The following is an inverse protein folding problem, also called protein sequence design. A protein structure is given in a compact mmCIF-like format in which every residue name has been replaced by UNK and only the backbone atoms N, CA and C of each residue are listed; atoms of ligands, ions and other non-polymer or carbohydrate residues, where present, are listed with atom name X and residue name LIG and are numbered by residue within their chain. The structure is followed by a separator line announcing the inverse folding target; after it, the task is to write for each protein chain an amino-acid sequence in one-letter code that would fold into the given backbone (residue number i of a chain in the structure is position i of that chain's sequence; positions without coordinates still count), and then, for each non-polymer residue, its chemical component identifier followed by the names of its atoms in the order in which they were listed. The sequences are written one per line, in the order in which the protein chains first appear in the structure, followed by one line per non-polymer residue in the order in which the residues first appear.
data_IF_360556280347
#
_entry.id   IF_360556280347
#
_cell.length_a   1.000
_cell.length_b   1.000
_cell.length_c   1.000
_cell.angle_alpha   90.00
_cell.angle_beta   90.00
_cell.angle_gamma   90.00
#
_symmetry.space_group_name_H-M   'P 1'
#
loop_
_entity.id
_entity.type
_entity.pdbx_description
1 polymer ?
#
# COMPACT_ATOMS: atom_id res chain seq x y z
N UNK A 1 -8.22 3.59 5.37
CA UNK A 1 -9.29 4.85 4.89
C UNK A 1 -8.58 6.30 4.90
N UNK A 2 -7.18 6.35 5.70
CA UNK A 2 -6.59 7.49 5.67
C UNK A 2 -5.88 8.03 4.68
N UNK A 3 -5.79 6.77 3.45
CA UNK A 3 -5.18 7.13 2.48
C UNK A 3 -6.62 8.11 1.49
N UNK A 4 -7.07 8.28 1.85
CA UNK A 4 -8.95 9.08 1.15
C UNK A 4 -8.36 10.57 1.28
N UNK A 5 -7.55 11.54 1.83
CA UNK A 5 -7.77 12.75 1.90
C UNK A 5 -6.01 13.61 1.42
N UNK A 6 -6.19 14.59 1.61
CA UNK A 6 -4.94 15.27 1.37
C UNK A 6 -4.15 15.37 2.71
N UNK A 7 -4.94 15.74 3.89
CA UNK A 7 -4.32 14.95 4.84
C UNK A 7 -3.87 13.35 5.30
N UNK A 8 -4.22 12.78 4.63
CA UNK A 8 -3.77 11.43 4.74
C UNK A 8 -2.25 11.00 4.09
N UNK A 9 -2.05 11.92 3.45
CA UNK A 9 -0.27 11.63 3.05
C UNK A 9 0.30 12.24 3.89
N UNK A 10 -0.10 13.43 4.39
CA UNK A 10 0.87 14.05 6.18
C UNK A 10 0.47 13.13 7.04
N UNK A 11 -0.65 12.71 7.15
CA UNK A 11 -1.17 11.85 8.25
C UNK A 11 -0.21 10.39 8.11
N UNK A 12 -0.47 9.59 6.84
CA UNK A 12 0.29 8.57 6.88
C UNK A 12 1.95 8.94 7.27
N UNK A 13 2.25 9.84 6.95
CA UNK A 13 3.97 10.12 6.93
C UNK A 13 4.19 10.72 8.31
N UNK A 14 3.48 10.76 9.08
CA UNK A 14 3.49 11.08 10.60
C UNK A 14 3.38 9.68 11.13
N UNK A 15 2.07 8.61 10.82
CA UNK A 15 1.98 7.13 11.22
C UNK A 15 3.24 6.38 11.06
N UNK A 16 3.47 6.51 9.82
CA UNK A 16 4.57 5.18 8.86
C UNK A 16 6.07 5.88 9.59
N UNK A 17 6.35 7.29 9.80
CA UNK A 17 7.70 7.55 9.76
C UNK A 17 8.41 8.30 11.24
N UNK A 18 7.11 9.33 11.47
CA UNK A 18 7.38 9.86 12.69
C UNK A 18 7.02 9.68 13.46
N UNK A 19 5.38 9.28 13.60
CA UNK A 19 5.22 8.75 14.56
C UNK A 19 5.57 8.85 15.90
N UNK A 20 5.81 7.64 17.03
CA UNK A 20 6.85 7.68 18.03
C UNK A 20 8.01 8.47 18.54
N UNK A 21 8.85 8.83 17.42
CA UNK A 21 9.78 9.28 17.57
C UNK A 21 10.17 10.67 17.73
N UNK A 22 9.31 11.24 17.06
CA UNK A 22 9.00 13.06 16.35
C UNK A 22 8.02 13.31 17.64
N UNK A 23 8.37 14.52 17.79
CA UNK A 23 7.19 15.16 19.37
C UNK A 23 6.13 15.66 18.96
N UNK A 24 6.38 16.31 17.77
CA UNK A 24 5.50 17.22 17.04
C UNK A 24 4.56 16.57 15.96
N UNK A 25 4.73 14.65 15.83
CA UNK A 25 3.64 13.54 15.51
C UNK A 25 2.33 13.42 15.84
N UNK A 26 1.19 13.98 15.61
CA UNK A 26 -0.01 14.02 15.82
C UNK A 26 -0.32 12.70 16.25
N UNK A 27 -0.57 11.59 15.48
CA UNK A 27 -0.64 9.88 15.24
C UNK A 27 0.59 9.12 15.10
N UNK A 28 0.42 8.59 15.80
CA UNK A 28 1.28 7.02 15.11
C UNK A 28 0.33 5.62 14.99
N UNK A 29 1.13 5.03 14.15
CA UNK A 29 1.07 3.45 14.11
C UNK A 29 -0.13 2.98 15.39
N UNK A 30 0.07 3.40 16.48
CA UNK A 30 -0.32 3.00 17.93
C UNK A 30 -1.70 3.79 18.33
N UNK A 31 -1.98 5.05 17.57
CA UNK A 31 -3.39 5.66 17.64
C UNK A 31 -4.45 5.22 17.06
N UNK A 32 -5.27 5.81 18.02
CA UNK A 32 -6.85 4.88 17.57
C UNK A 32 -7.27 5.48 16.17
N UNK A 33 -7.62 4.46 15.24
CA UNK A 33 -8.09 4.74 14.14
C UNK A 33 -9.09 6.24 13.83
N UNK A 34 -10.13 5.83 14.60
CA UNK A 34 -11.16 6.53 14.70
C UNK A 34 -10.82 8.03 15.39
N UNK A 35 -9.55 8.32 15.71
CA UNK A 35 -9.36 9.78 16.14
C UNK A 35 -8.43 10.26 15.04
N UNK A 36 -7.70 9.42 14.65
CA UNK A 36 -7.34 9.54 12.79
C UNK A 36 -8.51 10.20 11.80
N UNK A 37 -9.18 8.90 11.77
CA UNK A 37 -10.92 9.16 11.08
C UNK A 37 -11.32 10.50 10.93
N UNK A 38 -11.28 11.04 12.21
CA UNK A 38 -11.83 12.30 12.97
C UNK A 38 -11.48 13.61 12.37
N UNK A 39 -10.41 13.46 11.81
CA UNK A 39 -9.03 14.68 11.38
C UNK A 39 -8.91 14.49 9.71
N UNK A 40 -9.54 12.99 8.91
CA UNK A 40 -9.67 13.04 7.84
C UNK A 40 -10.83 13.56 7.13
N UNK A 41 -10.72 14.76 6.35
CA UNK A 41 -12.00 15.34 5.74
C UNK A 41 -11.85 15.32 4.22
N UNK A 42 -10.92 14.97 3.10
CA UNK A 42 -10.65 14.72 1.86
C UNK A 42 -10.44 13.82 1.50
N UNK A 43 -10.74 13.59 0.15
CA UNK A 43 -10.08 12.57 -0.59
C UNK A 43 -8.68 12.31 -1.25
N UNK A 44 -8.24 11.67 -1.82
CA UNK A 44 -6.76 11.36 -1.93
C UNK A 44 -6.30 12.76 -2.36
N UNK A 45 -5.12 13.31 -2.81
CA UNK A 45 -4.98 14.22 -3.29
C UNK A 45 -3.72 13.88 -4.27
N UNK A 46 -3.26 14.78 -5.34
CA UNK A 46 -2.32 14.72 -6.40
C UNK A 46 -0.62 13.79 -5.59
N UNK A 47 -0.59 14.50 -4.13
CA UNK A 47 0.82 14.45 -3.80
C UNK A 47 0.85 13.24 -3.36
N UNK A 48 -0.40 11.89 -3.25
CA UNK A 48 -0.09 10.58 -2.95
C UNK A 48 0.30 9.89 -4.00
N UNK A 49 0.20 10.42 -5.29
CA UNK A 49 0.90 9.43 -6.27
C UNK A 49 1.79 10.09 -7.33
N UNK A 50 1.90 11.45 -7.03
CA UNK A 50 2.90 12.26 -7.68
C UNK A 50 3.74 13.39 -7.21
N UNK A 51 5.06 13.34 -7.57
CA UNK A 51 5.70 13.84 -7.13
C UNK A 51 5.69 15.31 -6.59
N UNK A 52 5.82 16.43 -5.92
CA UNK A 52 5.56 18.06 -6.41
C UNK A 52 6.35 18.27 -6.45
N UNK A 53 7.07 18.22 -6.69
CA UNK A 53 8.42 18.86 -7.42
C UNK A 53 8.51 18.00 -9.43
N UNK A 54 8.12 17.30 -9.08
CA UNK A 54 8.89 16.88 -10.25
C UNK A 54 7.53 16.29 -11.57
N UNK A 55 6.39 16.16 -10.53
CA UNK A 55 5.42 15.65 -10.94
C UNK A 55 5.45 13.84 -11.70
N UNK A 56 6.48 13.70 -11.20
CA UNK A 56 6.95 11.71 -11.39
C UNK A 56 5.54 11.07 -11.01
N UNK A 57 5.58 10.17 -11.15
CA UNK A 57 4.75 8.84 -10.28
C UNK A 57 5.50 8.43 -9.15
N UNK A 58 4.65 8.40 -8.24
CA UNK A 58 5.07 7.86 -6.83
C UNK A 58 4.75 6.91 -5.66
N UNK A 59 5.56 6.54 -5.16
CA UNK A 59 4.80 6.10 -4.26
C UNK A 59 5.58 6.23 -2.85
N UNK A 60 4.61 6.54 -2.00
CA UNK A 60 4.76 6.84 -0.74
C UNK A 60 4.34 6.04 0.78
N UNK A 61 3.69 4.73 0.03
CA UNK A 61 3.21 3.59 1.52
C UNK A 61 4.61 2.69 1.78
N UNK A 62 5.10 2.75 2.65
CA UNK A 62 6.36 2.18 3.32
C UNK A 62 6.19 0.67 2.99
N UNK A 63 5.08 0.68 3.87
CA UNK A 63 4.93 -1.22 3.61
C UNK A 63 5.11 -2.03 2.47
N UNK A 64 4.62 -0.78 1.14
CA UNK A 64 5.11 -1.31 -0.28
C UNK A 64 6.23 -1.33 -0.64
N UNK A 65 6.78 -0.27 -0.14
CA UNK A 65 8.30 0.43 -0.49
C UNK A 65 8.78 -0.82 0.17
N UNK A 66 8.96 -1.69 1.31
CA UNK A 66 8.86 -2.65 1.86
C UNK A 66 9.42 -3.75 0.81
N UNK A 67 7.65 -4.00 0.86
CA UNK A 67 7.68 -5.05 -0.35
C UNK A 67 8.35 -4.96 -1.86
N UNK A 68 8.80 -4.13 -2.39
CA UNK A 68 9.09 -4.12 -3.57
C UNK A 68 10.64 -3.78 -3.44
N UNK A 69 11.51 -3.42 -2.33
CA UNK A 69 12.84 -3.51 -2.14
C UNK A 69 13.10 -4.48 -1.34
N UNK A 70 12.62 -5.70 -0.55
CA UNK A 70 13.39 -6.97 0.22
C UNK A 70 13.81 -7.98 -0.24
N UNK A 71 14.55 -8.09 0.07
CA UNK A 71 15.48 -9.41 -0.69
C UNK A 71 15.41 -10.89 0.05
N UNK A 72 14.47 -11.28 1.10
CA UNK A 72 14.00 -11.81 2.01
C UNK A 72 13.36 -13.11 2.14
N UNK A 73 12.33 -12.21 1.02
CA UNK A 73 11.22 -12.52 0.73
C UNK A 73 10.73 -12.25 -0.99
N UNK A 74 11.07 -13.39 -1.36
CA UNK A 74 10.47 -12.97 -3.07
C UNK A 74 8.77 -12.27 -3.28
N UNK A 75 9.06 -11.23 -3.94
CA UNK A 75 7.63 -10.17 -4.29
C UNK A 75 7.20 -10.80 -5.46
N UNK A 76 6.01 -10.37 -5.88
CA UNK A 76 5.98 -10.33 -7.23
C UNK A 76 6.42 -9.23 -7.93
N UNK A 77 6.91 -8.00 -7.59
CA UNK A 77 7.51 -7.54 -8.17
C UNK A 77 9.10 -8.11 -8.40
N UNK A 78 9.62 -8.30 -7.71
CA UNK A 78 10.80 -8.80 -7.92
C UNK A 78 11.23 -10.26 -8.74
N UNK A 79 10.05 -10.70 -9.01
CA UNK A 79 10.41 -12.31 -9.85
C UNK A 79 9.24 -11.67 -11.04
N UNK A 80 9.35 -10.36 -11.38
CA UNK A 80 8.67 -10.28 -12.85
C UNK A 80 9.46 -8.96 -13.60
N UNK A 81 10.59 -9.70 -14.33
CA UNK A 81 11.30 -8.59 -15.20
C UNK A 81 10.94 -7.69 -15.93
N UNK A 82 9.89 -7.49 -16.00
CA UNK A 82 8.92 -6.14 -16.73
C UNK A 82 8.66 -5.41 -16.21
N UNK A 83 8.49 -5.41 -14.91
CA UNK A 83 8.12 -4.67 -13.91
C UNK A 83 9.06 -2.94 -13.79
N UNK A 84 7.91 -2.27 -14.01
CA UNK A 84 8.60 -0.33 -14.15
C UNK A 84 9.56 -0.63 -12.69
N UNK A 85 10.69 -0.15 -13.14
CA UNK A 85 11.94 0.23 -12.48
C UNK A 85 11.29 1.53 -11.07
N UNK A 86 11.55 1.08 -9.71
CA UNK A 86 11.69 2.59 -9.24
C UNK A 86 13.02 2.83 -9.30
N UNK A 87 12.92 4.08 -8.20
CA UNK A 87 14.19 4.94 -7.76
C UNK A 87 13.76 5.17 -6.10
N UNK A 88 14.25 4.56 -5.66
CA UNK A 88 13.91 4.98 -3.78
C UNK A 88 15.13 5.97 -3.48
N UNK A 89 14.16 6.96 -2.98
CA UNK A 89 15.32 8.34 -2.46
C UNK A 89 14.61 8.20 -0.61
N UNK A 90 15.90 8.13 0.13
CA UNK A 90 15.36 8.74 1.32
C UNK A 90 15.49 10.15 1.41
N UNK A 91 14.17 9.90 1.95
CA UNK A 91 14.19 12.13 2.12
C UNK A 91 13.86 12.11 3.66
N UNK A 92 15.16 11.80 4.53
CA UNK A 92 15.09 11.95 5.68
C UNK A 92 15.26 13.39 6.39
N UNK A 93 14.57 13.88 7.05
CA UNK A 93 14.54 15.17 7.53
C UNK A 93 14.56 14.99 8.85
N UNK A 94 15.57 15.94 9.10
CA UNK A 94 15.84 15.91 10.92
C UNK A 94 16.57 14.30 11.78
N UNK A 95 17.21 13.35 10.78
CA UNK A 95 17.71 11.97 11.77
C UNK A 95 16.20 10.93 10.92
N UNK A 96 14.87 11.56 10.85
CA UNK A 96 13.96 10.30 10.57
C UNK A 96 14.23 10.27 9.41
N UNK A 97 14.50 8.67 8.60
CA UNK A 97 14.29 8.22 7.58
C UNK A 97 13.06 7.85 7.12
N UNK A 98 12.89 8.18 6.06
CA UNK A 98 11.24 8.44 5.13
C UNK A 98 11.85 7.90 3.50
N UNK A 99 11.27 6.95 3.02
CA UNK A 99 11.43 5.80 1.84
C UNK A 99 10.13 6.85 1.28
N UNK A 100 10.84 7.36 -0.44
CA UNK A 100 9.73 7.68 -1.10
C UNK A 100 10.44 6.92 -2.67
N UNK A 101 9.17 6.04 -3.06
CA UNK A 101 9.74 5.25 -4.46
C UNK A 101 9.39 6.20 -6.08
N UNK A 102 10.03 6.50 -6.69
CA UNK A 102 9.52 7.55 -7.98
C UNK A 102 9.49 6.49 -9.16
N UNK A 103 9.14 6.38 -9.80
CA UNK A 103 9.09 5.92 -11.45
C UNK A 103 8.95 6.93 -12.71
N UNK A 104 10.07 6.19 -13.45
CA UNK A 104 10.11 6.89 -14.54
C UNK A 104 8.65 7.00 -15.72
N UNK A 105 8.35 5.76 -15.95
CA UNK A 105 6.56 5.28 -16.24
C UNK A 105 5.79 5.31 -15.00
N UNK A 106 4.82 6.02 -15.53
CA UNK A 106 3.45 5.16 -14.55
C UNK A 106 3.13 3.88 -14.82
N UNK A 107 2.87 2.83 -14.16
CA UNK A 107 2.06 1.81 -13.61
C UNK A 107 1.20 1.60 -13.09
N UNK A 108 0.06 1.53 -13.61
CA UNK A 108 -1.27 1.79 -12.73
C UNK A 108 -1.44 0.37 -11.49
N UNK A 109 -0.40 -0.78 -11.33
CA UNK A 109 -0.70 -1.78 -10.78
C UNK A 109 0.31 -1.41 -9.49
N UNK A 110 1.51 -0.79 -10.18
CA UNK A 110 2.06 0.05 -8.57
C UNK A 110 1.88 1.15 -7.92
N UNK A 111 1.20 2.21 -8.69
CA UNK A 111 0.28 2.99 -8.09
C UNK A 111 -1.14 2.64 -7.48
N UNK A 112 -1.95 2.13 -7.94
CA UNK A 112 -2.93 1.15 -7.00
C UNK A 112 -2.81 0.54 -6.41
N UNK A 113 -1.52 -0.31 -5.83
CA UNK A 113 -1.14 -1.65 -4.65
C UNK A 113 -0.70 -0.53 -3.39
N UNK A 114 -0.86 1.07 -3.58
CA UNK A 114 -0.56 1.64 -2.29
C UNK A 114 -1.67 1.48 -1.43
N UNK A 115 -2.79 1.30 -2.26
CA UNK A 115 -4.05 0.72 -1.49
C UNK A 115 -5.05 -0.55 -1.67
N UNK A 116 -4.80 -0.95 -3.17
CA UNK A 116 -5.41 -2.57 -3.19
C UNK A 116 -4.48 -3.31 -3.36
N UNK A 117 -3.92 -3.90 -2.20
CA UNK A 117 -3.23 -4.93 -1.85
C UNK A 117 -3.61 -5.57 -0.71
N UNK A 118 -3.15 -6.70 -0.27
CA UNK A 118 -3.16 -7.75 0.78
C UNK A 118 -2.19 -6.82 2.14
N UNK A 119 -2.81 -6.54 3.07
CA UNK A 119 -2.07 -6.00 3.69
C UNK A 119 -2.60 -6.35 5.20
N UNK A 120 -1.92 -6.85 6.22
CA UNK A 120 -2.30 -6.81 7.97
C UNK A 120 -2.25 -5.56 8.84
N UNK A 121 -3.35 -5.09 9.22
CA UNK A 121 -3.86 -3.64 9.76
C UNK A 121 -4.16 -3.65 11.45
N UNK A 122 -4.84 -5.13 11.85
CA UNK A 122 -4.63 -5.29 13.21
C UNK A 122 -3.53 -5.89 13.91
N UNK A 123 -3.80 -5.58 15.35
CA UNK A 123 -3.04 -6.54 16.02
C UNK A 123 -3.45 -8.11 15.83
N UNK A 124 -1.94 -8.34 15.98
CA UNK A 124 -2.58 -10.10 15.58
C UNK A 124 -1.55 -11.06 16.64
N UNK A 125 -1.54 -12.31 16.94
CA UNK A 125 -0.83 -12.59 17.42
C UNK A 125 0.54 -14.11 16.99
N UNK A 126 1.52 -14.30 17.37
CA UNK A 126 2.76 -15.65 16.77
C UNK A 126 1.88 -16.91 17.33
N UNK A 127 1.41 -17.79 16.07
CA UNK A 127 0.85 -19.08 16.12
C UNK A 127 2.00 -19.65 17.15
N UNK A 128 3.06 -19.64 16.71
CA UNK A 128 4.18 -20.96 17.56
C UNK A 128 4.20 -20.72 18.81
N UNK A 129 4.31 -19.21 19.88
CA UNK A 129 4.10 -19.01 20.88
C UNK A 129 2.88 -18.56 21.35
N UNK A 130 1.85 -18.20 20.86
CA UNK A 130 0.74 -18.08 21.00
C UNK A 130 0.79 -16.59 21.96
N UNK A 131 1.85 -15.62 21.85
CA UNK A 131 2.24 -14.50 22.40
C UNK A 131 1.32 -13.38 21.31
N UNK A 132 0.48 -11.97 21.70
CA UNK A 132 0.09 -11.30 21.51
C UNK A 132 1.30 -10.05 20.50
N UNK A 133 0.86 -9.78 19.48
CA UNK A 133 1.40 -8.85 18.56
C UNK A 133 0.70 -7.57 18.53
N UNK A 134 1.64 -6.64 19.28
CA UNK A 134 1.23 -5.38 18.79
C UNK A 134 1.29 -4.46 18.22
N UNK A 135 0.75 -3.48 17.67
CA UNK A 135 0.57 -2.07 16.86
C UNK A 135 2.21 -1.88 16.44
N UNK A 136 2.89 -1.84 17.83
CA UNK A 136 4.40 -1.75 17.44
C UNK A 136 5.13 -2.58 16.87
N UNK A 137 4.82 -3.60 16.28
CA UNK A 137 5.53 -4.66 16.08
C UNK A 137 5.39 -4.74 14.07
N UNK A 138 6.39 -4.73 13.70
CA UNK A 138 6.40 -4.58 12.54
C UNK A 138 5.71 -5.58 11.83
N UNK A 139 5.52 -6.90 11.98
CA UNK A 139 4.58 -7.47 11.46
C UNK A 139 3.08 -7.37 11.27
N UNK A 140 2.69 -6.30 12.08
CA UNK A 140 1.53 -5.34 11.59
C UNK A 140 1.19 -4.45 10.71
N UNK A 141 1.90 -4.44 9.75
CA UNK A 141 2.31 -3.30 8.91
C UNK A 141 2.89 -3.66 7.64
N UNK A 142 2.81 -5.41 7.11
CA UNK A 142 3.59 -5.69 6.66
C UNK A 142 2.66 -6.03 4.98
N UNK A 143 3.28 -5.28 3.48
CA UNK A 143 2.54 -6.26 2.36
C UNK A 143 2.80 -7.45 2.11
N UNK A 144 2.20 -8.40 1.65
CA UNK A 144 2.92 -10.04 1.39
C UNK A 144 2.84 -9.56 0.11
N UNK A 145 2.50 -8.98 -0.88
CA UNK A 145 2.74 -8.80 -2.07
C UNK A 145 3.50 -9.97 -3.17
N UNK A 146 2.62 -10.84 -2.62
CA UNK A 146 3.41 -12.45 -3.43
C UNK A 146 2.21 -12.76 -3.76
N UNK A 147 2.02 -13.91 -4.92
CA UNK A 147 0.72 -14.60 -5.48
C UNK A 147 -0.31 -14.63 -4.38
N UNK A 148 -1.27 -14.07 -4.68
CA UNK A 148 -2.68 -14.85 -4.13
C UNK A 148 -2.56 -15.99 -3.10
N UNK A 149 -2.04 -17.07 -3.80
CA UNK A 149 -2.28 -18.72 -3.45
C UNK A 149 -1.31 -18.63 -2.61
N UNK A 150 -0.33 -17.72 -1.98
CA UNK A 150 0.55 -17.95 -1.27
C UNK A 150 0.61 -16.98 -0.10
N UNK A 151 -0.37 -16.01 0.08
CA UNK A 151 -0.31 -14.85 1.16
C UNK A 151 -0.44 -15.55 2.52
N UNK A 152 -1.33 -16.65 2.58
CA UNK A 152 -1.01 -17.22 4.29
C UNK A 152 0.27 -17.67 4.40
N UNK A 153 1.14 -18.99 3.79
CA UNK A 153 2.20 -18.70 4.04
C UNK A 153 3.39 -17.97 4.15
N UNK A 154 3.30 -16.99 3.25
CA UNK A 154 3.85 -15.55 3.73
C UNK A 154 3.92 -15.02 5.62
N UNK A 155 2.16 -15.16 5.83
CA UNK A 155 2.12 -14.43 7.28
C UNK A 155 2.71 -15.69 7.77
N UNK A 156 2.57 -17.05 7.53
CA UNK A 156 3.11 -18.24 8.52
C UNK A 156 4.64 -18.11 8.87
N UNK A 157 5.22 -17.89 7.46
CA UNK A 157 6.41 -17.59 7.47
C UNK A 157 7.31 -16.43 8.55
N UNK A 158 6.25 -15.43 8.49
CA UNK A 158 6.54 -13.90 9.59
C UNK A 158 6.59 -14.68 10.45
N UNK A 159 5.86 -15.73 10.86
CA UNK A 159 4.99 -15.60 12.29
C UNK A 159 3.81 -14.97 12.86
N UNK A 160 2.94 -14.54 11.77
CA UNK A 160 1.83 -13.68 12.67
C UNK A 160 0.28 -14.32 11.83
N UNK A 161 -0.55 -14.31 12.70
CA UNK A 161 -2.08 -14.85 12.72
C UNK A 161 -3.24 -13.41 13.17
N UNK A 162 -3.89 -13.67 12.18
CA UNK A 162 -5.15 -12.41 12.78
C UNK A 162 -5.56 -12.87 14.35
N UNK A 163 -6.36 -13.97 14.07
CA UNK A 163 -7.34 -14.23 15.49
C UNK A 163 -7.27 -15.71 15.32
N UNK A 164 -7.58 -16.47 16.51
CA UNK A 164 -8.37 -17.83 16.63
C UNK A 164 -9.58 -17.94 16.49
N UNK A 165 -9.84 -18.50 15.64
CA UNK A 165 -11.29 -19.02 15.47
C UNK A 165 -12.25 -19.73 16.49
N UNK A 166 -13.58 -19.06 16.83
CA UNK A 166 -14.18 -19.40 18.66
C UNK A 166 -14.43 -20.24 18.65
N UNK A 167 -14.81 -21.20 17.82
CA UNK A 167 -15.24 -22.69 18.15
C UNK A 167 -14.20 -24.22 18.12
N UNK A 168 -13.10 -23.64 16.36
CA UNK A 168 -12.08 -24.37 16.46
C UNK A 168 -10.67 -24.43 17.04
N UNK A 169 -10.61 -23.14 17.62
CA UNK A 169 -9.17 -22.69 17.89
C UNK A 169 -8.63 -22.35 16.64
N UNK A 170 -8.67 -22.62 15.67
CA UNK A 170 -7.98 -22.72 14.77
C UNK A 170 -7.71 -21.07 14.30
N UNK A 171 -6.23 -21.23 14.33
CA UNK A 171 -5.03 -19.61 13.68
C UNK A 171 -5.40 -19.31 12.47
N UNK A 172 -6.27 -18.17 12.17
CA UNK A 172 -6.47 -17.82 10.48
C UNK A 172 -5.99 -15.95 10.58
N UNK A 173 -5.70 -16.06 9.05
CA UNK A 173 -5.35 -14.76 8.58
C UNK A 173 -6.82 -14.49 7.69
N UNK A 174 -6.91 -13.03 8.09
CA UNK A 174 -7.81 -11.83 7.61
C UNK A 174 -7.36 -11.67 6.26
N UNK A 175 -7.84 -11.91 4.75
CA UNK A 175 -7.48 -10.92 3.91
C UNK A 175 -8.52 -10.18 3.61
N UNK A 176 -8.20 -8.89 3.36
CA UNK A 176 -8.60 -8.03 2.86
C UNK A 176 -8.91 -7.86 1.46
N UNK A 177 -8.02 -7.22 0.58
CA UNK A 177 -8.77 -6.75 -0.56
C UNK A 177 -7.02 -7.27 -1.19
N UNK A 178 -6.69 -8.41 -1.88
CA UNK A 178 -5.30 -8.99 -2.33
C UNK A 178 -5.72 -8.72 -4.32
N UNK A 179 -5.97 -7.07 -3.99
CA UNK A 179 -6.60 -6.77 -5.46
C UNK A 179 -5.58 -7.19 -6.57
N UNK A 180 -4.40 -6.53 -6.36
CA UNK A 180 -3.14 -6.41 -7.00
C UNK A 180 -2.28 -7.63 -7.13
N UNK A 181 -2.40 -8.67 -6.35
CA UNK A 181 -1.80 -9.63 -6.02
C UNK A 181 -3.12 -11.00 -6.65
N UNK A 182 -4.09 -9.96 -6.83
CA UNK A 182 -5.40 -11.15 -7.91
C UNK A 182 -4.91 -10.89 -8.89
N UNK A 183 -4.76 -9.81 -9.31
CA UNK A 183 -4.41 -9.20 -10.54
C UNK A 183 -3.03 -9.12 -11.90
N UNK A 184 -2.02 -9.41 -11.02
CA UNK A 184 -0.59 -9.84 -11.10
C UNK A 184 -0.90 -11.41 -11.94
N UNK A 185 0.26 -11.41 -13.13
CA UNK A 185 0.05 -12.54 -13.98
C UNK A 185 -1.54 -12.79 -14.38
N UNK A 186 -2.32 -12.15 -13.91
CA UNK A 186 -3.67 -12.38 -14.78
C UNK A 186 -3.87 -12.35 -16.55
N UNK A 187 -4.74 -13.17 -16.79
CA UNK A 187 -4.92 -12.92 -19.07
C UNK A 187 -4.96 -10.98 -19.03
N UNK A 188 -5.32 -10.28 -18.17
CA UNK A 188 -5.97 -8.83 -18.54
C UNK A 188 -4.15 -8.33 -17.95
N UNK A 189 -3.64 -8.48 -16.93
CA UNK A 189 -2.03 -8.32 -16.89
C UNK A 189 -1.05 -8.58 -18.16
N UNK A 190 -1.31 -10.45 -18.61
CA UNK A 190 -0.50 -10.70 -19.76
C UNK A 190 -0.90 -9.71 -21.14
N UNK A 191 -1.83 -9.44 -21.22
CA UNK A 191 -2.57 -8.79 -22.52
C UNK A 191 -2.34 -7.30 -22.50
N UNK A 192 -1.44 -6.52 -20.92
CA UNK A 192 -1.37 -5.46 -21.01
C UNK A 192 -2.50 -4.51 -20.32
N UNK A 193 -3.70 -5.24 -20.50
CA UNK A 193 -4.97 -4.09 -19.90
C UNK A 193 -4.56 -3.86 -17.78
N UNK A 194 -4.21 -2.71 -17.79
CA UNK A 194 -4.08 -1.97 -16.26
C UNK A 194 -5.37 -1.51 -15.97
N UNK A 195 -4.84 -1.46 -13.97
CA UNK A 195 -5.87 -0.87 -13.72
C UNK A 195 -6.62 0.13 -14.30
N UNK A 196 -5.85 0.99 -14.44
CA UNK A 196 -6.33 2.76 -15.11
C UNK A 196 -6.64 2.35 -16.29
N UNK A 197 -6.97 1.39 -17.33
CA UNK A 197 -7.46 1.54 -18.44
C UNK A 197 -9.09 0.96 -18.09
N UNK A 198 -9.80 0.26 -17.05
CA UNK A 198 -10.80 -0.08 -16.82
C UNK A 198 -11.56 1.30 -15.95
N UNK A 199 -10.90 1.32 -14.64
CA UNK A 199 -10.75 2.94 -13.64
C UNK A 199 -10.55 3.67 -13.83
N UNK A 200 -9.89 4.26 -14.80
CA UNK A 200 -9.69 5.53 -15.16
C UNK A 200 -9.75 5.90 -16.49
N UNK A 201 -10.97 5.82 -17.71
CA UNK A 201 -11.42 6.42 -18.32
C UNK A 201 -10.97 7.04 -19.30
N UNK A 202 -10.57 7.12 -20.47
CA UNK A 202 -9.58 8.01 -21.67
C UNK A 202 -11.19 9.26 -22.01
N UNK A 203 -10.61 10.20 -21.18
CA UNK A 203 -11.71 11.79 -21.94
C UNK A 203 -10.99 12.25 -22.61
N UNK A 204 -12.33 12.99 -23.93
CA UNK A 204 -12.07 13.90 -24.40
C UNK A 204 -12.17 15.21 -24.15
N UNK A 205 -11.24 15.98 -23.77
CA UNK A 205 -11.95 17.81 -23.41
C UNK A 205 -12.51 18.35 -24.71
N UNK A 206 -13.80 18.96 -24.10
CA UNK A 206 -14.36 19.24 -25.22
C UNK A 206 -14.30 20.70 -26.10
N UNK A 207 -13.21 21.15 -25.49
CA UNK A 207 -12.66 22.61 -25.70
C UNK A 207 -11.63 22.74 -26.84
N UNK A 208 -10.54 21.59 -26.31
CA UNK A 208 -9.54 21.62 -26.95
C UNK A 208 -9.24 20.40 -27.73
N UNK A 209 -10.29 19.06 -27.57
CA UNK A 209 -9.66 18.29 -28.47
C UNK A 209 -8.91 17.22 -27.98
N UNK A 210 -7.95 17.53 -26.95
CA UNK A 210 -7.02 16.36 -25.90
C UNK A 210 -7.60 15.67 -25.24
N UNK A 211 -6.80 14.35 -25.47
CA UNK A 211 -7.46 13.52 -24.69
C UNK A 211 -6.87 12.96 -23.36
N UNK A 212 -7.21 12.81 -22.29
CA UNK A 212 -6.36 12.56 -21.15
C UNK A 212 -7.19 11.72 -20.28
N UNK A 213 -6.09 10.84 -19.15
CA UNK A 213 -6.92 10.17 -18.38
C UNK A 213 -7.60 10.53 -17.41
N UNK A 214 -8.79 9.89 -16.57
CA UNK A 214 -9.98 10.67 -15.91
C UNK A 214 -9.04 10.33 -14.41
N UNK A 215 -9.16 11.25 -13.75
CA UNK A 215 -8.26 10.69 -12.50
C UNK A 215 -9.76 10.50 -11.36
N UNK A 216 -10.92 10.74 -11.75
CA UNK A 216 -12.23 10.24 -11.56
C UNK A 216 -12.49 8.64 -11.81
N UNK A 217 -11.71 8.03 -10.75
CA UNK A 217 -12.47 6.60 -10.73
C UNK A 217 -13.22 6.39 -11.05
N UNK A 218 -13.67 4.95 -11.74
CA UNK A 218 -15.26 4.72 -12.05
C UNK A 218 -15.44 3.03 -11.90
N UNK A 219 -16.54 2.53 -11.69
CA UNK A 219 -16.65 0.77 -11.49
C UNK A 219 -16.95 0.46 -13.20
N UNK A 220 -15.86 0.04 -13.81
CA UNK A 220 -16.14 -0.70 -15.49
C UNK A 220 -17.83 -0.99 -15.66
N UNK A 221 -18.37 -0.80 -16.91
CA UNK A 221 -19.32 -1.17 -17.55
C UNK A 221 -19.18 -1.80 -18.41
#
# INVERSE_FOLDING_TARGET
HDCWTPKSTDLMLDWAYLGEKHPEAKFSRQSNVVDVMRNINHAVNCNFCHDPHSAKPRIVRDGLIQALTRTDIPSLYSEDPKATKINVIDMGVRGFTRKIATMEKADSKLMCAQCHVEYNCNPGFDPKTGKAIGMSDVRTNLFPFVDVTKIDDFYAKVGFKDFKHNVTGAALTKMQHPDVETYWNSTHDKAGVGCADCHMPKMKDKKTGKVYTSHWSTTPR
#
